data_IF_313521698183
#
_entry.id   IF_313521698183
#
_cell.length_a   1.000
_cell.length_b   1.000
_cell.length_c   1.000
_cell.angle_alpha   90.00
_cell.angle_beta   90.00
_cell.angle_gamma   90.00
#
_symmetry.space_group_name_H-M   'P 1'
#
loop_
_entity.id
_entity.type
_entity.pdbx_description
1 polymer ?
#
# COMPACT_ATOMS: atom_id res chain seq x y z
N UNK A 1 4.88 6.68 -2.02
CA UNK A 1 3.76 7.35 -3.25
C UNK A 1 4.08 7.83 -4.09
N UNK A 2 4.18 9.34 -3.59
CA UNK A 2 5.61 10.20 -4.43
C UNK A 2 6.31 10.07 -4.94
N UNK A 3 7.60 9.12 -4.97
CA UNK A 3 8.31 8.36 -5.95
C UNK A 3 7.86 7.66 -6.62
N UNK A 4 6.99 7.04 -6.63
CA UNK A 4 6.20 6.50 -7.76
C UNK A 4 5.18 7.16 -8.79
N UNK A 5 4.74 8.35 -8.12
CA UNK A 5 4.03 9.32 -8.83
C UNK A 5 4.91 9.89 -9.89
N UNK A 6 6.43 10.56 -9.55
CA UNK A 6 7.43 11.32 -10.11
C UNK A 6 7.98 10.68 -11.28
N UNK A 7 7.82 9.43 -10.83
CA UNK A 7 8.54 8.41 -11.71
C UNK A 7 7.51 8.08 -12.58
N UNK A 8 6.37 8.50 -13.19
CA UNK A 8 5.00 7.92 -13.54
C UNK A 8 4.54 8.97 -14.67
N UNK A 9 5.30 10.18 -14.79
CA UNK A 9 4.35 11.51 -15.24
C UNK A 9 3.24 10.87 -16.44
N UNK A 10 3.13 10.40 -16.91
CA UNK A 10 2.03 9.73 -18.03
C UNK A 10 1.58 8.98 -17.90
N UNK A 11 1.22 8.26 -16.53
CA UNK A 11 0.40 7.33 -16.02
C UNK A 11 -1.00 7.83 -15.18
N UNK A 12 -2.23 7.64 -15.05
CA UNK A 12 -3.47 8.10 -14.12
C UNK A 12 -3.19 7.26 -13.38
N UNK A 13 -3.34 7.82 -12.19
CA UNK A 13 -3.23 7.04 -10.59
C UNK A 13 -4.77 7.25 -9.98
N UNK A 14 -5.18 6.87 -9.28
CA UNK A 14 -6.29 6.69 -8.02
C UNK A 14 -5.66 6.60 -7.33
N UNK A 15 -6.14 7.08 -6.08
CA UNK A 15 -5.52 6.95 -4.70
C UNK A 15 -6.72 6.83 -4.22
N UNK A 16 -6.74 5.42 -2.92
CA UNK A 16 -7.74 5.48 -1.93
C UNK A 16 -6.92 5.90 -0.54
N UNK A 17 -6.97 6.32 0.16
CA UNK A 17 -6.15 6.30 1.40
C UNK A 17 -7.52 6.15 2.54
N UNK A 18 -6.99 5.09 3.30
CA UNK A 18 -7.42 4.92 4.55
C UNK A 18 -7.04 4.71 5.55
N UNK A 19 -7.74 6.02 6.47
CA UNK A 19 -6.81 6.12 7.52
C UNK A 19 -7.68 5.82 9.30
N UNK A 20 -7.05 4.90 9.97
CA UNK A 20 -7.73 4.91 11.01
C UNK A 20 -7.70 6.07 12.20
N UNK A 21 -8.69 6.55 12.19
CA UNK A 21 -8.66 7.92 13.25
C UNK A 21 -9.26 8.73 13.03
N UNK A 22 -9.72 9.56 13.77
CA UNK A 22 -10.72 11.02 13.83
C UNK A 22 -9.69 12.10 13.25
N UNK A 23 -10.63 12.20 12.59
CA UNK A 23 -9.81 13.53 11.70
C UNK A 23 -8.66 14.03 11.58
N UNK A 24 -8.14 13.66 10.61
CA UNK A 24 -6.54 13.95 10.71
C UNK A 24 -6.10 14.97 9.66
N UNK A 25 -5.08 15.92 10.38
CA UNK A 25 -4.52 17.26 10.09
C UNK A 25 -4.08 16.86 8.52
N UNK A 26 -3.71 15.84 8.07
CA UNK A 26 -2.34 15.72 6.70
C UNK A 26 -3.23 15.48 5.52
N UNK A 27 -4.30 16.25 5.34
CA UNK A 27 -4.84 16.19 4.06
C UNK A 27 -3.68 17.41 2.96
N UNK A 28 -2.62 17.39 3.25
CA UNK A 28 -1.73 18.35 2.37
C UNK A 28 -0.82 17.62 1.55
N UNK A 29 -0.26 16.68 1.78
CA UNK A 29 1.02 15.70 1.04
C UNK A 29 0.89 15.65 0.09
N UNK A 30 0.15 14.94 -1.14
CA UNK A 30 0.17 14.42 -2.35
C UNK A 30 -0.34 15.70 -3.31
N UNK A 31 -0.10 17.14 -3.55
CA UNK A 31 -0.34 17.65 -4.75
C UNK A 31 0.78 17.73 -5.56
N UNK A 32 0.66 16.81 -7.04
CA UNK A 32 1.30 17.03 -7.92
C UNK A 32 0.10 18.12 -8.99
N UNK A 33 0.61 19.25 -9.29
CA UNK A 33 -0.33 20.45 -10.72
C UNK A 33 -0.87 19.36 -11.58
N UNK A 34 -0.32 17.91 -11.51
CA UNK A 34 -0.91 17.35 -13.48
C UNK A 34 -1.37 16.01 -13.15
N UNK A 35 -1.86 15.43 -11.54
CA UNK A 35 -2.38 14.17 -11.52
C UNK A 35 -3.40 14.50 -10.67
N UNK A 36 -4.62 14.16 -11.32
CA UNK A 36 -5.48 13.64 -10.59
C UNK A 36 -6.39 13.08 -9.18
N UNK A 37 -5.38 13.26 -8.09
CA UNK A 37 -5.37 12.38 -7.17
C UNK A 37 -7.28 12.62 -6.18
N UNK A 38 -7.54 11.62 -6.23
CA UNK A 38 -9.01 11.69 -5.80
C UNK A 38 -8.65 10.68 -4.21
N UNK A 39 -8.92 11.89 -3.43
CA UNK A 39 -9.12 11.38 -2.03
C UNK A 39 -10.49 11.00 -2.02
N UNK A 40 -10.86 9.58 -1.35
CA UNK A 40 -11.82 9.57 -0.83
C UNK A 40 -12.10 9.17 0.93
N UNK A 41 -12.12 10.08 1.76
CA UNK A 41 -12.54 10.18 2.81
C UNK A 41 -13.41 9.44 3.68
N UNK A 42 -13.25 8.27 3.32
CA UNK A 42 -14.45 7.20 3.68
C UNK A 42 -13.99 6.99 5.59
N UNK A 43 -14.52 7.31 6.21
CA UNK A 43 -14.52 7.29 8.12
C UNK A 43 -14.41 5.27 7.91
N UNK A 44 -13.74 4.89 9.06
CA UNK A 44 -13.62 3.72 9.46
C UNK A 44 -13.89 2.54 8.57
N UNK A 45 -13.06 2.04 8.54
CA UNK A 45 -13.29 0.68 7.37
C UNK A 45 -13.32 -0.64 8.23
N UNK A 46 -13.31 -0.53 9.22
CA UNK A 46 -13.43 -1.61 10.00
C UNK A 46 -14.43 -2.74 10.43
N UNK A 47 -15.79 -1.96 9.85
CA UNK A 47 -16.96 -3.09 10.05
C UNK A 47 -17.80 -3.16 8.37
N UNK A 48 -17.22 -2.60 6.81
CA UNK A 48 -17.71 -2.45 6.24
C UNK A 48 -16.76 -2.60 4.77
N UNK A 49 -15.71 -2.77 5.32
CA UNK A 49 -14.61 -3.05 4.39
C UNK A 49 -14.60 -3.27 2.75
N UNK A 50 -15.35 -4.26 2.92
CA UNK A 50 -15.83 -4.48 1.07
C UNK A 50 -16.70 -3.67 0.46
N UNK A 51 -17.84 -3.18 1.33
CA UNK A 51 -18.82 -2.26 0.65
C UNK A 51 -18.25 -0.95 0.18
N UNK A 52 -17.63 -0.33 1.67
CA UNK A 52 -17.06 1.19 1.22
C UNK A 52 -15.76 0.57 -0.27
N UNK A 53 -14.81 0.20 0.02
CA UNK A 53 -13.85 0.08 -1.08
C UNK A 53 -14.69 0.15 -2.18
N UNK A 54 -15.87 -0.76 -2.69
CA UNK A 54 -16.81 -0.90 -3.70
C UNK A 54 -17.06 0.63 -4.35
N UNK A 55 -17.76 0.72 -3.32
CA UNK A 55 -18.50 2.05 -3.63
C UNK A 55 -17.41 2.54 -3.88
N UNK A 56 -16.52 3.52 -3.29
CA UNK A 56 -15.12 4.11 -3.63
C UNK A 56 -14.70 3.75 -4.96
N UNK A 57 -14.20 2.59 -5.23
CA UNK A 57 -14.08 2.21 -6.62
C UNK A 57 -15.57 2.24 -7.89
N UNK A 58 -16.48 2.48 -7.51
CA UNK A 58 -17.56 2.97 -8.26
C UNK A 58 -17.47 4.73 -8.88
N UNK A 59 -16.95 4.87 -7.62
CA UNK A 59 -17.05 7.03 -7.64
C UNK A 59 -16.44 7.20 -8.11
N UNK A 60 -15.21 6.53 -8.24
CA UNK A 60 -13.37 6.64 -9.46
C UNK A 60 -14.02 6.42 -10.74
N UNK A 61 -14.54 5.27 -10.63
CA UNK A 61 -14.92 5.25 -12.41
C UNK A 61 -16.12 5.74 -12.46
N UNK A 62 -17.34 5.84 -12.41
CA UNK A 62 -18.21 7.20 -12.72
C UNK A 62 -17.80 8.60 -12.93
N UNK A 63 -16.53 9.33 -12.58
CA UNK A 63 -15.87 10.12 -12.83
C UNK A 63 -14.69 10.00 -14.08
N UNK A 64 -13.78 9.04 -14.16
CA UNK A 64 -12.55 9.25 -14.67
C UNK A 64 -12.73 7.61 -15.37
N UNK A 65 -12.76 8.03 -17.17
CA UNK A 65 -12.58 7.21 -17.90
C UNK A 65 -11.32 6.23 -18.10
N UNK A 66 -10.26 6.65 -17.89
CA UNK A 66 -9.06 6.29 -17.85
C UNK A 66 -8.38 6.25 -17.19
N UNK A 67 -8.49 5.16 -16.05
CA UNK A 67 -7.42 5.15 -14.74
C UNK A 67 -6.35 4.00 -14.96
N UNK A 68 -4.97 4.29 -14.85
CA UNK A 68 -3.82 3.00 -15.32
C UNK A 68 -3.62 2.08 -14.10
N UNK A 69 -3.55 3.51 -12.80
CA UNK A 69 -3.40 2.33 -11.26
C UNK A 69 -4.13 3.10 -10.52
N UNK A 70 -4.52 1.96 -9.79
CA UNK A 70 -5.63 2.17 -8.72
C UNK A 70 -4.36 1.63 -7.47
N UNK A 71 -3.77 2.41 -6.59
CA UNK A 71 -3.68 2.52 -5.20
C UNK A 71 -4.48 2.66 -4.30
N UNK A 72 -3.80 1.68 -3.28
CA UNK A 72 -5.02 1.38 -1.85
C UNK A 72 -3.52 1.92 -1.06
N UNK A 73 -3.89 2.52 0.16
CA UNK A 73 -3.17 2.70 1.24
C UNK A 73 -4.23 2.51 2.49
N UNK A 74 -3.88 1.46 2.71
CA UNK A 74 -4.36 0.98 4.35
C UNK A 74 -2.99 1.48 5.15
N UNK A 75 -3.40 2.25 6.23
CA UNK A 75 -2.79 2.73 7.81
C UNK A 75 -2.93 1.81 8.70
N UNK A 76 -1.40 2.00 9.46
CA UNK A 76 -1.64 1.58 10.69
C UNK A 76 -1.49 -0.03 10.78
N UNK A 77 -2.39 -0.70 11.74
CA UNK A 77 -2.48 -1.79 11.70
C UNK A 77 -3.76 -2.76 11.33
N UNK A 78 -3.78 -2.55 10.07
CA UNK A 78 -5.01 -2.65 9.20
C UNK A 78 -4.73 -4.06 8.56
N UNK A 79 -5.28 -5.17 8.78
CA UNK A 79 -5.08 -6.40 7.98
C UNK A 79 -5.43 -6.00 6.37
N UNK A 80 -5.07 -6.40 5.51
CA UNK A 80 -4.92 -6.53 4.11
C UNK A 80 -5.98 -7.47 3.82
N UNK A 81 -5.98 -8.32 4.26
CA UNK A 81 -6.64 -9.56 3.88
C UNK A 81 -7.99 -9.25 3.25
N UNK A 82 -9.12 -8.72 4.07
CA UNK A 82 -10.34 -7.97 3.15
C UNK A 82 -10.31 -7.36 1.88
N UNK A 83 -9.63 -6.21 2.25
CA UNK A 83 -8.91 -5.79 0.78
C UNK A 83 -8.62 -6.58 -0.48
N UNK A 84 -7.99 -6.78 -0.68
CA UNK A 84 -7.18 -8.44 -1.20
C UNK A 84 -8.29 -9.72 -1.70
N UNK A 85 -9.49 -9.57 -0.83
CA UNK A 85 -10.04 -10.61 -1.08
C UNK A 85 -11.35 -9.91 -1.58
N UNK A 86 -11.76 -8.49 -1.79
CA UNK A 86 -12.86 -7.58 -2.50
C UNK A 86 -12.16 -7.62 -4.00
N UNK A 87 -10.60 -7.79 -4.29
CA UNK A 87 -10.52 -7.76 -5.72
C UNK A 87 -10.25 -9.69 -6.07
N UNK A 88 -10.45 -10.39 -5.42
CA UNK A 88 -10.61 -11.55 -5.68
C UNK A 88 -11.74 -12.29 -6.16
N UNK A 89 -13.15 -11.41 -5.70
CA UNK A 89 -13.97 -12.15 -5.49
C UNK A 89 -15.31 -11.19 -5.49
N UNK A 90 -15.05 -9.84 -6.29
CA UNK A 90 -16.07 -9.09 -6.54
C UNK A 90 -16.28 -8.49 -8.54
N UNK A 91 -16.94 -9.60 -9.05
CA UNK A 91 -16.98 -8.80 -10.20
C UNK A 91 -16.47 -7.67 -11.36
N UNK A 92 -17.24 -6.51 -10.10
CA UNK A 92 -17.09 -5.21 -10.77
C UNK A 92 -15.60 -4.67 -10.93
N UNK A 93 -15.24 -4.94 -9.59
CA UNK A 93 -13.61 -4.78 -9.58
C UNK A 93 -13.05 -5.65 -10.21
N UNK A 94 -13.16 -6.65 -10.99
CA UNK A 94 -12.34 -7.70 -11.02
C UNK A 94 -12.45 -7.52 -12.84
N UNK A 95 -13.87 -6.94 -13.39
CA UNK A 95 -13.90 -6.40 -14.41
C UNK A 95 -13.03 -5.19 -15.37
N UNK A 96 -12.79 -4.84 -14.16
CA UNK A 96 -11.80 -3.38 -14.03
C UNK A 96 -10.53 -3.26 -13.66
N UNK A 97 -10.35 -3.95 -13.00
CA UNK A 97 -8.96 -4.21 -12.10
C UNK A 97 -8.21 -5.55 -11.66
N UNK A 98 -7.02 -5.81 -12.01
CA UNK A 98 -6.40 -6.69 -11.38
C UNK A 98 -5.46 -6.46 -10.24
N UNK A 99 -5.38 -7.15 -9.52
CA UNK A 99 -4.62 -6.91 -8.21
C UNK A 99 -2.63 -7.43 -8.91
N UNK A 100 -1.92 -6.16 -8.96
CA UNK A 100 -1.24 -6.35 -9.15
C UNK A 100 0.32 -6.75 -8.17
N UNK A 101 -0.19 -6.26 -7.00
CA UNK A 101 0.64 -6.46 -6.11
C UNK A 101 0.23 -5.72 -4.40
N UNK A 102 0.21 -6.83 -3.32
CA UNK A 102 0.47 -6.79 -2.11
C UNK A 102 1.62 -5.96 -1.69
N UNK A 103 2.09 -4.17 -1.45
CA UNK A 103 3.31 -4.22 -1.36
C UNK A 103 3.11 -3.37 0.56
N UNK A 104 4.08 -3.96 1.20
CA UNK A 104 4.25 -3.72 2.90
C UNK A 104 5.63 -3.06 2.66
N UNK A 105 5.17 -1.61 3.46
CA UNK A 105 6.47 -0.76 3.77
C UNK A 105 6.99 -1.09 5.41
N UNK A 106 8.13 -1.79 5.39
CA UNK A 106 8.75 -2.28 6.51
C UNK A 106 9.52 -1.10 7.23
N UNK A 107 9.36 -0.08 7.99
CA UNK A 107 10.27 0.43 9.09
C UNK A 107 11.20 -0.46 9.92
N UNK A 108 12.66 -0.53 9.47
CA UNK A 108 13.92 -1.25 10.15
C UNK A 108 13.99 -0.94 11.45
N UNK A 109 14.09 0.06 11.77
CA UNK A 109 13.60 0.86 13.32
C UNK A 109 13.14 -0.13 13.78
N UNK A 110 11.76 -0.23 14.09
CA UNK A 110 10.80 -0.28 14.24
C UNK A 110 10.07 -2.02 14.60
N UNK A 111 10.37 -2.47 13.82
CA UNK A 111 9.61 -3.91 13.12
C UNK A 111 10.04 -4.81 14.09
N UNK A 112 11.12 -4.97 14.56
CA UNK A 112 11.53 -6.20 15.11
C UNK A 112 10.79 -6.35 16.54
N UNK A 113 10.60 -4.80 17.18
CA UNK A 113 9.80 -4.61 18.28
C UNK A 113 8.32 -4.92 18.16
N UNK A 114 7.60 -5.00 16.99
CA UNK A 114 6.44 -4.58 16.37
C UNK A 114 5.63 -5.74 16.23
N UNK A 115 6.95 -6.71 15.89
CA UNK A 115 6.33 -8.15 14.66
C UNK A 115 5.71 -8.96 15.82
N UNK A 116 5.48 -9.00 16.89
CA UNK A 116 5.34 -9.71 17.48
C UNK A 116 3.46 -9.56 17.60
N UNK A 117 3.08 -8.57 16.91
CA UNK A 117 1.78 -8.31 17.00
C UNK A 117 0.81 -8.41 16.12
N UNK A 118 -0.34 -8.94 15.66
CA UNK A 118 -0.81 -9.84 15.03
C UNK A 118 -1.17 -9.46 13.43
N UNK A 119 -1.60 -7.76 13.82
CA UNK A 119 -1.67 -7.64 12.10
C UNK A 119 -0.35 -6.97 11.53
N UNK A 120 0.86 -6.86 11.99
CA UNK A 120 1.95 -6.69 11.63
C UNK A 120 2.70 -8.14 11.01
N UNK A 121 2.44 -8.88 11.46
CA UNK A 121 2.71 -10.66 10.89
C UNK A 121 1.61 -10.54 9.71
N UNK A 122 0.40 -10.37 9.60
CA UNK A 122 -0.76 -10.37 8.66
C UNK A 122 0.22 -9.44 7.38
N UNK A 123 0.32 -8.08 7.51
CA UNK A 123 0.57 -7.61 6.64
C UNK A 123 1.84 -8.09 6.07
N UNK A 124 2.97 -8.46 7.08
CA UNK A 124 4.26 -9.33 6.15
C UNK A 124 3.56 -10.38 5.43
N UNK A 125 2.75 -10.94 5.89
CA UNK A 125 1.96 -12.39 5.39
C UNK A 125 1.72 -12.33 4.15
N UNK A 126 0.57 -11.30 4.03
CA UNK A 126 0.22 -11.11 2.59
C UNK A 126 1.00 -10.04 1.54
N UNK A 127 1.94 -9.83 1.76
CA UNK A 127 2.92 -9.15 1.22
C UNK A 127 3.51 -9.95 -0.06
N UNK A 128 3.72 -9.79 -1.66
CA UNK A 128 4.05 -9.41 -2.55
C UNK A 128 5.63 -8.94 -2.47
N UNK A 129 5.82 -7.63 -2.01
CA UNK A 129 6.92 -7.04 -2.32
C UNK A 129 6.75 -6.59 -1.00
N UNK A 130 7.95 -6.79 -0.20
CA UNK A 130 8.40 -5.86 1.33
C UNK A 130 9.68 -5.01 0.87
N UNK A 131 9.51 -3.67 1.29
CA UNK A 131 10.09 -2.24 0.95
C UNK A 131 10.57 -2.14 2.45
N UNK A 132 11.78 -1.99 2.48
CA UNK A 132 12.21 -1.88 3.82
C UNK A 132 12.95 -0.68 3.61
N UNK A 133 12.32 0.13 4.89
CA UNK A 133 12.49 1.56 4.82
C UNK A 133 13.27 2.03 6.43
N UNK A 134 13.63 3.35 6.12
CA UNK A 134 14.36 4.01 7.11
C UNK A 134 15.82 2.98 7.55
N UNK A 135 16.43 2.60 6.30
CA UNK A 135 17.44 1.84 6.62
C UNK A 135 18.72 2.31 7.43
N UNK A 136 18.77 3.80 6.69
CA UNK A 136 19.71 5.03 7.41
C UNK A 136 19.94 5.63 8.88
N UNK A 137 18.70 4.71 9.61
CA UNK A 137 18.92 4.79 10.94
C UNK A 137 18.89 3.65 11.71
N UNK A 138 19.65 2.08 11.27
CA UNK A 138 19.86 1.03 11.70
C UNK A 138 20.97 0.72 11.07
N UNK A 139 21.83 -0.06 12.02
CA UNK A 139 22.78 -0.63 11.49
C UNK A 139 22.75 -1.49 10.62
N UNK A 140 23.65 -2.47 9.70
CA UNK A 140 23.64 -3.08 8.98
C UNK A 140 22.89 -4.45 9.44
N UNK A 141 23.40 -5.05 10.50
CA UNK A 141 22.98 -6.23 11.20
C UNK A 141 21.22 -5.84 12.13
N UNK A 142 20.76 -4.88 11.70
CA UNK A 142 19.49 -5.16 12.32
C UNK A 142 18.73 -5.02 11.09
N UNK A 143 19.13 -5.04 9.86
CA UNK A 143 18.44 -5.15 8.39
C UNK A 143 18.67 -5.98 8.46
N UNK A 144 19.86 -7.07 8.61
CA UNK A 144 19.87 -8.47 8.36
C UNK A 144 18.83 -9.52 8.92
N UNK A 145 18.60 -9.04 10.74
CA UNK A 145 17.76 -9.78 11.19
C UNK A 145 16.48 -9.22 10.85
N UNK A 146 16.25 -8.40 10.07
CA UNK A 146 14.49 -7.33 9.85
C UNK A 146 14.32 -8.72 8.69
N UNK A 147 15.50 -8.66 7.37
CA UNK A 147 15.15 -9.73 6.78
C UNK A 147 15.15 -11.17 6.64
N UNK A 148 15.78 -11.46 7.94
CA UNK A 148 15.55 -12.87 8.29
C UNK A 148 14.15 -13.23 8.97
N UNK A 149 13.78 -12.43 9.70
CA UNK A 149 12.58 -12.58 10.68
C UNK A 149 11.09 -12.30 9.80
N UNK A 150 11.32 -11.62 8.27
CA UNK A 150 10.58 -11.46 7.14
C UNK A 150 10.81 -12.47 6.31
N UNK A 151 11.74 -13.45 6.40
CA UNK A 151 12.07 -14.64 5.74
C UNK A 151 11.05 -15.82 6.26
N UNK A 152 11.33 -15.80 7.91
CA UNK A 152 10.30 -17.02 8.59
C UNK A 152 8.77 -16.95 8.30
N UNK A 153 8.52 -15.57 8.10
CA UNK A 153 7.07 -15.49 7.67
C UNK A 153 6.24 -15.63 6.40
N UNK A 154 7.35 -14.91 5.95
CA UNK A 154 6.89 -15.15 3.97
C UNK A 154 8.30 -15.37 3.04
N UNK A 155 8.39 -16.45 2.79
CA UNK A 155 9.87 -16.95 2.00
C UNK A 155 9.63 -16.25 0.76
N UNK A 156 8.23 -16.18 0.37
CA UNK A 156 7.63 -16.03 -1.02
C UNK A 156 7.80 -14.25 -1.77
N UNK A 157 7.71 -13.45 -0.61
CA UNK A 157 7.82 -11.91 -0.63
C UNK A 157 9.25 -11.71 -1.49
N UNK A 158 9.03 -10.82 -2.33
CA UNK A 158 10.49 -10.44 -2.67
C UNK A 158 10.47 -8.82 -2.02
N UNK A 159 11.77 -8.78 -1.53
CA UNK A 159 12.64 -7.80 -0.29
C UNK A 159 13.08 -6.70 -1.33
N UNK A 160 12.92 -5.78 -1.11
CA UNK A 160 13.57 -4.35 -1.91
C UNK A 160 14.06 -3.57 -0.79
N UNK A 161 15.24 -2.81 -1.25
CA UNK A 161 15.78 -1.54 0.13
C UNK A 161 15.27 -0.18 -0.69
N UNK A 162 14.50 0.53 0.41
CA UNK A 162 14.01 2.09 -0.12
C UNK A 162 15.25 2.91 0.15
N UNK A 163 16.41 2.39 -0.92
CA UNK A 163 17.37 3.32 -1.30
C UNK A 163 17.55 4.92 -2.31
N UNK A 164 18.27 5.36 -2.66
CA UNK A 164 18.18 6.48 -3.20
C UNK A 164 17.89 6.16 -4.63
N UNK A 165 18.63 4.78 -5.37
CA UNK A 165 18.28 4.73 -6.67
C UNK A 165 17.13 3.16 -6.55
N UNK A 166 16.29 3.63 -5.56
CA UNK A 166 15.62 2.65 -6.04
C UNK A 166 14.37 3.35 -6.68
N UNK A 167 13.59 2.44 -7.82
CA UNK A 167 12.75 2.87 -8.67
C UNK A 167 11.41 2.13 -8.41
N UNK A 168 10.94 3.13 -8.32
CA UNK A 168 9.42 2.24 -7.59
C UNK A 168 8.48 1.76 -8.95
N UNK A 169 8.71 2.46 -9.86
CA UNK A 169 7.55 2.05 -11.15
C UNK A 169 8.57 0.50 -11.58
N UNK A 170 9.83 0.10 -11.88
CA UNK A 170 10.30 -1.05 -12.35
C UNK A 170 10.32 -1.59 -11.39
N UNK A 171 9.91 -1.64 -9.84
CA UNK A 171 10.20 -2.64 -8.75
C UNK A 171 8.83 -3.23 -8.41
N UNK A 172 7.78 -2.21 -8.37
CA UNK A 172 6.68 -2.20 -7.48
C UNK A 172 5.16 -2.81 -8.61
N UNK A 173 5.39 -1.59 -10.09
CA UNK A 173 4.40 -1.88 -10.80
C UNK A 173 4.90 -3.43 -12.07
N UNK A 174 4.31 -4.26 -12.38
CA UNK A 174 3.88 -5.40 -13.35
C UNK A 174 3.94 -5.44 -14.47
#
# INVERSE_FOLDING_TARGET
INRLLDTSPNQKFALIINEFGEIGIDNQLVISEKEEIIELNNGCICCTVRGDLIRSVDQILSRYDNIDHLIIETTGLADPGPVVQSFLVDDRIQSRFTLDAVVTVVDCRHFLSQIAEHEAQEQVAFADVVLLNKLDLVEAEVVEHTIEKIRSLNRFARIEKNETDFSPKEKLLG
#
